data_IF_994329107463
#
_entry.id   IF_994329107463
#
_cell.length_a   1.000
_cell.length_b   1.000
_cell.length_c   1.000
_cell.angle_alpha   90.00
_cell.angle_beta   90.00
_cell.angle_gamma   90.00
#
_symmetry.space_group_name_H-M   'P 1'
#
loop_
_entity.id
_entity.type
_entity.pdbx_description
1 polymer ?
#
# COMPACT_ATOMS: atom_id res chain seq x y z
N UNK A 1 -17.77 -34.15 -15.63
CA UNK A 1 -16.72 -34.43 -14.76
C UNK A 1 -15.73 -33.06 -14.78
N UNK A 2 -15.61 -32.13 -14.19
CA UNK A 2 -14.59 -31.00 -13.79
C UNK A 2 -15.24 -29.70 -13.99
N UNK A 3 -15.09 -28.33 -13.60
CA UNK A 3 -15.91 -27.45 -13.89
C UNK A 3 -14.80 -26.32 -13.99
N UNK A 4 -15.05 -25.58 -14.52
CA UNK A 4 -14.02 -24.03 -14.62
C UNK A 4 -14.25 -22.65 -14.43
N UNK A 5 -15.81 -22.61 -13.75
CA UNK A 5 -16.46 -21.66 -12.70
C UNK A 5 -15.54 -20.61 -11.34
N UNK A 6 -14.33 -21.80 -11.25
CA UNK A 6 -13.91 -20.87 -10.07
C UNK A 6 -13.42 -19.94 -9.59
N UNK A 7 -12.62 -19.44 -10.45
CA UNK A 7 -11.66 -18.41 -11.15
C UNK A 7 -11.95 -16.98 -11.08
N UNK A 8 -13.96 -17.13 -11.49
CA UNK A 8 -14.39 -15.71 -11.44
C UNK A 8 -15.18 -15.26 -10.41
N UNK A 9 -15.35 -15.89 -9.35
CA UNK A 9 -15.71 -16.32 -7.72
C UNK A 9 -14.67 -15.41 -6.85
N UNK A 10 -13.52 -15.43 -7.35
CA UNK A 10 -12.05 -15.03 -6.40
C UNK A 10 -11.81 -13.15 -6.91
N UNK A 11 -12.16 -13.01 -8.62
CA UNK A 11 -11.78 -11.65 -8.51
C UNK A 11 -13.01 -10.74 -7.94
N UNK A 12 -14.42 -11.22 -7.92
CA UNK A 12 -15.46 -10.46 -7.61
C UNK A 12 -15.54 -10.80 -5.86
N UNK A 13 -15.13 -11.54 -5.09
CA UNK A 13 -15.02 -11.77 -3.68
C UNK A 13 -14.15 -10.56 -3.04
N UNK A 14 -12.70 -10.42 -4.11
CA UNK A 14 -11.96 -9.68 -4.04
C UNK A 14 -12.16 -7.98 -3.94
N UNK A 15 -13.06 -8.09 -4.98
CA UNK A 15 -13.49 -6.55 -5.64
C UNK A 15 -14.11 -5.97 -4.41
N UNK A 16 -15.55 -7.02 -4.17
CA UNK A 16 -16.31 -6.39 -3.11
C UNK A 16 -16.00 -6.14 -1.34
N UNK A 17 -14.71 -7.16 -1.41
CA UNK A 17 -13.83 -6.84 -0.03
C UNK A 17 -13.37 -5.38 0.03
N UNK A 18 -12.68 -5.59 -1.31
CA UNK A 18 -11.68 -4.03 -1.25
C UNK A 18 -12.74 -2.90 -1.30
N UNK A 19 -14.16 -2.65 -2.40
CA UNK A 19 -15.15 -1.57 -2.02
C UNK A 19 -15.88 -2.01 -0.82
N UNK A 20 -16.22 -2.56 0.04
CA UNK A 20 -16.78 -2.79 1.39
C UNK A 20 -15.74 -2.25 2.90
N UNK A 21 -14.30 -2.76 2.36
CA UNK A 21 -13.03 -1.82 2.70
C UNK A 21 -12.68 -0.14 2.89
N UNK A 22 -13.07 0.14 1.52
CA UNK A 22 -13.09 1.51 1.28
C UNK A 22 -13.78 2.29 1.47
N UNK A 23 -14.99 1.57 1.71
CA UNK A 23 -16.14 1.94 2.05
C UNK A 23 -16.41 2.48 3.90
N UNK A 24 -15.88 1.31 4.47
CA UNK A 24 -15.62 1.54 5.85
C UNK A 24 -14.66 2.63 6.04
N UNK A 25 -13.55 2.60 5.55
CA UNK A 25 -12.80 3.63 5.79
C UNK A 25 -12.51 4.79 4.97
N UNK A 26 -13.56 4.92 4.44
CA UNK A 26 -13.86 6.71 3.87
C UNK A 26 -13.19 6.89 2.75
N UNK A 27 -12.12 6.41 1.94
CA UNK A 27 -10.76 6.20 1.71
C UNK A 27 -10.28 5.49 0.68
N UNK A 28 -10.80 5.82 -0.48
CA UNK A 28 -9.83 4.69 -1.96
C UNK A 28 -8.25 4.83 -1.48
N UNK A 29 -7.53 4.10 -1.60
CA UNK A 29 -6.12 3.66 -1.23
C UNK A 29 -5.77 3.84 0.27
N UNK A 30 -6.52 3.72 1.27
CA UNK A 30 -5.69 3.49 2.61
C UNK A 30 -5.09 1.69 2.89
N UNK A 31 -6.03 0.76 1.95
CA UNK A 31 -4.99 -0.45 2.34
C UNK A 31 -3.21 -0.70 1.45
N UNK A 32 -3.09 0.38 0.36
CA UNK A 32 -2.25 0.66 -0.26
C UNK A 32 -1.24 0.93 0.67
N UNK A 33 -1.86 2.19 1.81
CA UNK A 33 -0.81 2.95 2.67
C UNK A 33 -0.48 2.14 3.51
N UNK A 34 -1.69 1.57 4.17
CA UNK A 34 -1.29 0.88 5.43
C UNK A 34 -0.09 -0.32 5.28
N UNK A 35 -0.40 -0.89 4.16
CA UNK A 35 0.45 -2.13 3.40
C UNK A 35 2.12 -1.47 3.35
N UNK A 36 2.20 0.01 3.03
CA UNK A 36 3.51 0.51 2.75
C UNK A 36 3.92 1.27 4.16
N UNK A 37 3.40 1.32 5.00
CA UNK A 37 3.51 1.91 6.42
C UNK A 37 3.93 0.02 6.87
N UNK A 38 3.16 -0.88 6.97
CA UNK A 38 3.77 -1.69 7.67
C UNK A 38 5.03 -2.57 6.52
N UNK A 39 4.95 -2.10 6.13
CA UNK A 39 6.82 -2.39 4.92
C UNK A 39 7.67 -1.32 5.22
N UNK A 40 7.48 -0.31 5.63
CA UNK A 40 8.65 0.90 5.65
C UNK A 40 9.30 0.41 7.66
N UNK A 41 7.84 0.14 8.16
CA UNK A 41 8.34 -0.39 9.79
C UNK A 41 9.05 -1.84 9.71
N UNK A 42 8.87 -2.64 9.13
CA UNK A 42 9.14 -4.14 8.93
C UNK A 42 10.47 -3.91 8.09
N UNK A 43 10.95 -3.20 7.30
CA UNK A 43 12.42 -2.99 6.96
C UNK A 43 13.11 -2.19 8.09
N UNK A 44 12.53 -1.35 8.52
CA UNK A 44 13.44 -0.36 9.47
C UNK A 44 13.80 -1.44 10.86
N UNK A 45 12.77 -2.54 11.12
CA UNK A 45 12.92 -3.20 12.81
C UNK A 45 14.17 -4.17 11.94
N UNK A 46 13.88 -4.92 10.66
CA UNK A 46 14.92 -5.49 9.96
C UNK A 46 16.16 -5.33 9.94
N UNK A 47 16.59 -3.94 8.96
CA UNK A 47 17.79 -3.24 9.34
C UNK A 47 17.98 -3.21 10.72
N UNK A 48 18.14 -2.96 11.78
CA UNK A 48 18.32 -3.02 13.77
C UNK A 48 18.49 -4.62 13.48
N UNK A 49 18.22 -5.85 13.32
CA UNK A 49 17.90 -6.99 13.45
C UNK A 49 19.20 -7.79 12.56
N UNK A 50 19.47 -7.32 11.52
CA UNK A 50 20.65 -7.60 10.42
C UNK A 50 22.03 -6.93 10.21
N UNK A 51 21.94 -5.26 10.61
CA UNK A 51 23.06 -4.75 10.50
C UNK A 51 23.23 -3.68 11.75
N UNK A 52 22.82 -4.00 13.09
CA UNK A 52 22.06 -3.58 14.13
C UNK A 52 22.15 -1.76 14.19
N UNK A 53 21.68 -1.32 13.04
CA UNK A 53 21.58 0.01 12.65
C UNK A 53 19.76 0.18 13.33
N UNK A 54 20.71 1.35 14.39
CA UNK A 54 19.15 1.66 14.83
C UNK A 54 18.05 2.48 14.67
N UNK A 55 17.31 1.53 14.93
CA UNK A 55 15.58 2.45 13.97
C UNK A 55 15.34 3.76 14.37
N UNK A 56 15.59 4.48 12.96
CA UNK A 56 15.07 5.64 13.48
C UNK A 56 13.70 6.03 12.42
N UNK A 57 12.92 6.83 13.13
CA UNK A 57 11.65 7.51 12.78
C UNK A 57 11.88 8.21 11.22
N UNK A 58 13.24 8.72 11.48
CA UNK A 58 14.02 9.46 10.26
C UNK A 58 13.70 8.53 8.94
N UNK A 59 14.43 7.49 9.16
CA UNK A 59 14.58 6.14 8.21
C UNK A 59 13.58 5.82 7.49
N UNK A 60 12.66 5.62 8.57
CA UNK A 60 11.00 4.74 8.41
C UNK A 60 10.52 5.62 7.65
N UNK A 61 10.42 6.93 7.83
CA UNK A 61 9.88 8.19 7.15
C UNK A 61 9.94 8.48 5.25
N UNK A 62 11.56 8.48 5.49
CA UNK A 62 11.99 8.33 4.37
C UNK A 62 11.74 7.45 3.39
N UNK A 63 12.19 6.16 3.86
CA UNK A 63 11.83 4.68 2.96
C UNK A 63 10.33 4.95 2.81
N UNK A 64 9.23 5.18 3.61
CA UNK A 64 7.51 5.17 3.38
C UNK A 64 7.78 6.54 2.06
N UNK A 65 8.61 7.55 2.08
CA UNK A 65 8.52 8.54 1.05
C UNK A 65 8.59 8.15 0.04
N UNK A 66 10.30 7.33 -0.38
CA UNK A 66 10.56 6.74 -1.11
C UNK A 66 9.47 5.55 -2.44
N UNK A 67 8.95 4.60 -1.26
CA UNK A 67 7.86 3.31 -1.59
C UNK A 67 6.71 4.16 -2.20
N UNK A 68 6.34 5.46 -1.34
CA UNK A 68 5.42 6.33 -1.67
C UNK A 68 5.32 6.43 -3.55
N UNK A 69 6.50 7.15 -3.50
CA UNK A 69 6.48 7.59 -5.47
C UNK A 69 6.53 6.50 -6.63
N UNK A 70 7.01 5.32 -5.59
CA UNK A 70 7.06 3.98 -6.80
C UNK A 70 5.43 3.45 -6.31
N UNK A 71 4.95 3.94 -5.38
CA UNK A 71 3.30 3.56 -5.68
C UNK A 71 2.17 4.16 -6.36
N UNK A 72 3.25 5.44 -6.68
CA UNK A 72 2.02 6.84 -7.42
C UNK A 72 2.37 6.46 -8.85
N UNK A 73 3.76 5.70 -9.04
CA UNK A 73 4.18 5.39 -10.35
C UNK A 73 3.26 4.30 -11.09
N UNK A 74 3.20 3.32 -10.20
CA UNK A 74 2.55 1.78 -10.45
C UNK A 74 0.59 2.15 -10.44
N UNK A 75 0.12 3.46 -9.69
CA UNK A 75 -1.19 3.59 -9.93
C UNK A 75 -1.97 3.48 -11.28
N UNK A 76 -2.93 2.95 -11.22
CA UNK A 76 -3.42 3.36 -12.52
C UNK A 76 -3.96 4.72 -12.97
N UNK A 77 -3.98 4.90 -13.99
CA UNK A 77 -4.52 6.57 -14.38
C UNK A 77 -5.54 6.82 -13.53
N UNK A 78 -6.88 6.52 -13.55
CA UNK A 78 -7.90 6.95 -12.50
C UNK A 78 -7.68 7.03 -10.93
N UNK A 79 -6.84 6.85 -10.72
CA UNK A 79 -6.06 6.65 -8.92
C UNK A 79 -5.09 7.86 -8.72
N UNK A 80 -4.14 8.10 -9.80
CA UNK A 80 -3.25 9.09 -10.20
C UNK A 80 -3.13 9.59 -9.60
N UNK A 81 -4.20 10.71 -9.89
CA UNK A 81 -4.48 12.47 -9.30
C UNK A 81 -4.48 12.35 -8.43
N UNK A 82 -5.83 11.92 -7.61
CA UNK A 82 -5.24 12.07 -6.26
C UNK A 82 -4.60 11.51 -5.04
N UNK A 83 -3.85 10.58 -5.51
CA UNK A 83 -2.26 9.79 -5.43
C UNK A 83 -1.11 10.62 -5.26
N UNK A 84 -1.10 11.17 -6.59
CA UNK A 84 -0.16 12.47 -6.27
C UNK A 84 -0.48 14.17 -5.67
N UNK A 85 -1.68 14.35 -5.96
CA UNK A 85 -2.04 15.38 -4.90
C UNK A 85 -1.92 15.28 -3.41
N UNK A 86 -2.22 14.23 -3.02
CA UNK A 86 -1.67 13.57 -1.81
C UNK A 86 -0.19 13.44 -1.46
N UNK A 87 0.78 12.89 -2.19
CA UNK A 87 2.24 12.55 -2.06
C UNK A 87 2.79 13.73 -2.06
N UNK A 88 2.35 15.37 -3.07
CA UNK A 88 2.64 16.64 -2.60
C UNK A 88 2.64 17.10 -1.20
N UNK A 89 1.78 16.86 -0.78
CA UNK A 89 1.24 17.09 1.06
C UNK A 89 2.42 16.38 1.69
N UNK A 90 3.16 15.45 1.64
CA UNK A 90 4.69 15.52 2.43
C UNK A 90 5.82 15.90 1.95
N UNK A 91 5.52 16.54 1.14
CA UNK A 91 7.05 17.31 0.67
C UNK A 91 7.24 18.12 1.69
#
# INVERSE_FOLDING_TARGET
MFAPNGLLCAEGIQDQLISNLNTMLHISFAMDRIILISWAIWNTCSEFIFRDIAPSLYACRSRFKDELQWLVHRAKIKSYATLSDWAESFR
#
